data_IF_005346332081
#
_entry.id   IF_005346332081
#
_cell.length_a   1.000
_cell.length_b   1.000
_cell.length_c   1.000
_cell.angle_alpha   90.00
_cell.angle_beta   90.00
_cell.angle_gamma   90.00
#
_symmetry.space_group_name_H-M   'P 1'
#
loop_
_entity.id
_entity.type
_entity.pdbx_description
1 polymer ?
#
# COMPACT_ATOMS: atom_id res chain seq x y z
N UNK A 1 -8.16 28.05 14.25
CA UNK A 1 -7.54 27.44 12.68
C UNK A 1 -7.84 28.29 12.02
N UNK A 2 -6.52 29.44 11.37
CA UNK A 2 -6.54 29.86 10.17
C UNK A 2 -7.08 29.26 9.19
N UNK A 3 -7.85 29.30 8.08
CA UNK A 3 -8.41 29.16 7.06
C UNK A 3 -7.21 29.27 5.65
N UNK A 4 -6.09 28.61 5.71
CA UNK A 4 -5.26 29.04 4.47
C UNK A 4 -6.94 28.87 2.85
N UNK A 5 -6.58 29.99 1.74
CA UNK A 5 -7.63 30.09 0.75
C UNK A 5 -7.32 28.38 0.02
N UNK A 6 -8.26 27.63 -0.48
CA UNK A 6 -8.41 26.92 -0.87
C UNK A 6 -7.56 26.92 -2.53
N UNK A 7 -6.91 26.34 -3.03
CA UNK A 7 -5.88 26.15 -4.40
C UNK A 7 -7.24 26.08 -5.87
N UNK A 8 -6.53 26.45 -6.81
CA UNK A 8 -7.81 26.10 -8.00
C UNK A 8 -8.45 25.31 -8.64
N UNK A 9 -7.71 24.30 -7.47
CA UNK A 9 -9.24 22.80 -7.36
C UNK A 9 -10.05 22.87 -6.46
N UNK A 10 -10.13 23.62 -5.49
CA UNK A 10 -11.12 23.95 -4.22
C UNK A 10 -10.45 22.95 -3.32
N UNK A 11 -9.17 22.68 -3.13
CA UNK A 11 -8.50 21.77 -1.99
C UNK A 11 -7.48 22.70 -1.10
N UNK A 12 -7.95 22.29 -0.19
CA UNK A 12 -7.12 22.98 1.25
C UNK A 12 -5.82 22.73 1.97
N UNK A 13 -5.35 23.15 2.90
CA UNK A 13 -3.25 22.76 3.05
C UNK A 13 -2.99 22.66 1.85
N UNK A 14 -2.87 22.85 0.90
CA UNK A 14 -1.93 22.36 -0.43
C UNK A 14 -0.81 23.54 -0.64
N UNK A 15 -0.45 24.45 0.60
CA UNK A 15 0.79 25.15 0.31
C UNK A 15 2.09 24.52 1.30
N UNK A 16 2.94 24.28 0.14
CA UNK A 16 4.27 24.28 0.85
C UNK A 16 5.08 22.94 -0.41
N UNK A 17 6.00 22.78 -0.40
CA UNK A 17 6.86 22.12 -0.89
C UNK A 17 7.25 20.66 -0.15
N UNK A 18 7.19 19.68 -0.34
CA UNK A 18 6.74 18.41 0.65
C UNK A 18 7.47 17.10 -0.22
N UNK A 19 8.02 16.25 -0.46
CA UNK A 19 8.15 15.50 -0.78
C UNK A 19 7.23 14.03 -0.50
N UNK A 20 6.62 13.93 -1.09
CA UNK A 20 5.09 12.55 -0.88
C UNK A 20 4.98 11.66 -1.74
N UNK A 21 4.47 10.72 -1.20
CA UNK A 21 3.99 9.63 -1.56
C UNK A 21 2.77 9.53 -2.74
N UNK A 22 3.30 8.71 -3.41
CA UNK A 22 1.86 8.63 -4.66
C UNK A 22 1.11 7.32 -4.93
N UNK A 23 0.26 6.90 -5.20
CA UNK A 23 -0.52 5.99 -5.50
C UNK A 23 0.11 4.96 -6.47
N UNK A 24 1.32 5.74 -7.26
CA UNK A 24 1.72 4.92 -8.37
C UNK A 24 2.51 4.24 -8.63
N UNK A 25 2.88 3.18 -9.38
CA UNK A 25 3.46 2.19 -9.31
C UNK A 25 4.98 2.76 -10.15
N UNK A 26 6.44 2.60 -9.92
CA UNK A 26 7.19 2.55 -10.00
C UNK A 26 7.50 2.00 -10.81
N UNK A 27 8.11 2.47 -12.24
CA UNK A 27 8.17 1.26 -13.33
C UNK A 27 9.31 2.34 -14.46
N UNK A 28 10.98 2.32 -14.46
CA UNK A 28 11.66 2.67 -15.51
C UNK A 28 11.03 3.08 -16.60
N UNK A 29 10.32 1.96 -17.59
CA UNK A 29 9.83 2.37 -18.99
C UNK A 29 8.04 2.91 -19.04
N UNK A 30 8.13 3.73 -17.65
CA UNK A 30 6.86 4.29 -17.88
C UNK A 30 6.87 5.73 -18.55
N UNK A 31 8.22 6.51 -18.41
CA UNK A 31 7.98 7.29 -19.63
C UNK A 31 7.91 7.29 -21.00
N UNK A 32 8.34 6.02 -21.83
CA UNK A 32 8.03 6.00 -22.42
C UNK A 32 6.69 4.93 -23.25
N UNK A 33 6.25 4.12 -22.17
CA UNK A 33 4.78 3.66 -22.68
C UNK A 33 3.49 4.72 -22.54
N UNK A 34 4.04 5.67 -21.82
CA UNK A 34 2.88 6.51 -21.80
C UNK A 34 3.15 8.27 -21.82
N UNK A 35 2.48 9.15 -23.03
CA UNK A 35 3.26 10.50 -23.13
C UNK A 35 2.09 11.44 -22.30
N UNK A 36 1.65 11.06 -21.57
CA UNK A 36 0.98 12.00 -20.29
C UNK A 36 2.15 12.75 -19.55
N UNK A 37 1.48 14.11 -19.30
CA UNK A 37 2.27 14.70 -18.28
C UNK A 37 2.22 14.19 -16.65
N UNK A 38 1.69 13.72 -16.51
CA UNK A 38 1.60 12.77 -15.56
C UNK A 38 0.74 11.29 -15.65
N UNK A 39 1.91 10.55 -16.01
CA UNK A 39 1.33 8.83 -16.10
C UNK A 39 1.36 8.43 -14.66
N UNK A 40 0.30 7.51 -14.81
CA UNK A 40 -0.31 6.87 -13.76
C UNK A 40 -0.20 5.09 -13.95
N UNK A 41 0.41 4.38 -13.01
CA UNK A 41 0.50 3.09 -13.55
C UNK A 41 0.33 2.41 -11.89
N UNK A 42 -0.69 1.39 -11.79
CA UNK A 42 -0.57 0.70 -10.93
C UNK A 42 -2.33 0.50 -10.65
N UNK A 43 -3.17 0.21 -10.17
CA UNK A 43 -4.81 0.05 -10.38
C UNK A 43 -5.05 -1.34 -9.90
N UNK A 44 -5.60 -1.07 -8.72
CA UNK A 44 -6.23 -2.75 -8.52
C UNK A 44 -7.36 -1.98 -7.83
N UNK A 45 -7.94 -2.25 -8.45
CA UNK A 45 -9.62 -2.55 -8.77
C UNK A 45 -10.13 -3.13 -7.88
N UNK A 46 -10.41 -2.86 -7.32
CA UNK A 46 -11.61 -3.58 -6.06
C UNK A 46 -13.28 -3.23 -5.89
N UNK A 47 -14.28 -3.93 -5.79
CA UNK A 47 -15.35 -3.93 -5.71
C UNK A 47 -15.94 -4.24 -4.61
N UNK A 48 -16.70 -3.28 -3.51
CA UNK A 48 -17.73 -4.10 -2.65
C UNK A 48 -17.96 -5.43 -2.70
N UNK A 49 -17.89 -6.55 -1.63
CA UNK A 49 -18.36 -7.60 -1.49
C UNK A 49 -19.98 -7.72 -1.31
N UNK A 50 -20.49 -8.43 -1.66
CA UNK A 50 -22.26 -8.12 -1.54
C UNK A 50 -22.37 -9.41 -1.42
N UNK A 51 -23.73 -9.50 0.04
CA UNK A 51 -24.67 -10.85 0.47
C UNK A 51 -25.10 -11.37 -1.13
N UNK A 52 -25.51 -12.16 -0.39
CA UNK A 52 -26.57 -12.77 -1.57
C UNK A 52 -28.13 -12.40 -1.37
N UNK A 53 -28.48 -11.45 -1.53
CA UNK A 53 -29.34 -10.51 -1.33
C UNK A 53 -29.05 -9.27 -2.03
N UNK A 54 -27.75 -8.66 -2.33
CA UNK A 54 -26.94 -8.43 -3.26
C UNK A 54 -27.02 -6.81 -2.23
N UNK A 55 -26.95 -6.25 -1.45
CA UNK A 55 -26.54 -5.71 -0.69
C UNK A 55 -25.17 -5.51 0.05
N UNK A 56 -24.56 -4.75 0.72
CA UNK A 56 -22.99 -4.37 0.77
C UNK A 56 -23.14 -5.32 2.13
N UNK A 57 -21.89 -6.54 1.88
CA UNK A 57 -21.23 -7.26 3.37
C UNK A 57 -20.99 -7.04 4.15
N UNK A 58 -21.30 -7.65 5.49
CA UNK A 58 -21.21 -6.62 6.71
C UNK A 58 -19.65 -6.82 7.26
N UNK A 59 -19.13 -6.11 7.55
CA UNK A 59 -17.26 -4.70 7.57
C UNK A 59 -16.58 -6.14 8.31
N UNK A 60 -15.85 -6.04 8.41
CA UNK A 60 -14.67 -6.65 8.92
C UNK A 60 -14.62 -7.05 10.45
N UNK A 61 -14.65 -7.94 11.59
CA UNK A 61 -15.00 -7.44 12.69
C UNK A 61 -13.50 -7.70 13.28
N UNK A 62 -12.95 -8.73 12.61
CA UNK A 62 -11.37 -8.77 13.52
C UNK A 62 -10.19 -7.83 12.57
N UNK A 63 -9.23 -7.95 12.86
CA UNK A 63 -7.92 -7.43 11.76
C UNK A 63 -7.64 -8.24 11.03
N UNK A 64 -7.35 -7.81 9.92
CA UNK A 64 -7.52 -8.62 8.67
C UNK A 64 -5.67 -8.68 8.65
N UNK A 65 -4.89 -10.04 8.42
CA UNK A 65 -3.06 -10.03 8.10
C UNK A 65 -3.46 -10.59 7.27
N UNK A 66 -2.30 -10.39 6.37
CA UNK A 66 -1.39 -11.03 5.28
C UNK A 66 -0.55 -11.87 5.61
N UNK A 67 -0.82 -13.17 5.94
CA UNK A 67 -0.19 -14.50 6.74
C UNK A 67 1.21 -14.75 5.82
N UNK A 68 0.93 -14.58 4.63
CA UNK A 68 2.11 -14.68 4.29
C UNK A 68 3.09 -14.08 4.05
N UNK A 69 2.75 -12.75 3.74
CA UNK A 69 4.06 -11.85 3.78
C UNK A 69 4.32 -11.69 5.54
N UNK A 70 3.84 -12.47 6.68
CA UNK A 70 4.35 -11.85 8.04
C UNK A 70 5.45 -13.32 7.93
N UNK A 71 5.32 -14.23 7.08
CA UNK A 71 5.96 -15.80 7.34
C UNK A 71 7.21 -15.16 6.44
N UNK A 72 7.21 -14.69 5.49
CA UNK A 72 8.47 -14.01 4.64
C UNK A 72 9.04 -13.19 5.89
N UNK A 73 8.25 -12.52 6.12
CA UNK A 73 8.96 -11.31 7.26
C UNK A 73 9.93 -11.98 8.52
N UNK A 74 9.14 -13.02 9.26
CA UNK A 74 9.51 -14.00 10.23
C UNK A 74 10.99 -14.50 10.16
N UNK A 75 10.95 -15.06 8.56
CA UNK A 75 11.84 -16.09 8.22
C UNK A 75 13.23 -15.04 8.49
N UNK A 76 13.02 -13.94 7.15
CA UNK A 76 14.32 -13.25 6.92
C UNK A 76 14.59 -12.55 8.62
N UNK A 77 13.88 -12.29 9.45
CA UNK A 77 14.28 -12.08 10.49
C UNK A 77 14.98 -12.91 11.17
N UNK A 78 14.55 -14.06 11.28
CA UNK A 78 15.18 -15.47 11.92
C UNK A 78 16.71 -15.50 11.11
N UNK A 79 16.91 -15.06 9.69
CA UNK A 79 18.21 -15.37 9.10
C UNK A 79 18.98 -13.95 9.22
N UNK A 80 18.15 -12.93 9.62
CA UNK A 80 19.16 -11.69 9.75
C UNK A 80 20.29 -11.77 11.26
N UNK A 81 19.18 -12.34 12.36
CA UNK A 81 19.58 -12.88 13.68
C UNK A 81 20.40 -13.97 14.12
N UNK A 82 20.51 -14.56 12.78
CA UNK A 82 21.08 -15.91 13.19
C UNK A 82 23.07 -15.77 13.80
N UNK A 83 22.97 -16.30 14.74
CA UNK A 83 24.54 -16.34 15.51
C UNK A 83 24.72 -14.62 16.41
N UNK A 84 23.54 -14.01 16.29
CA UNK A 84 23.27 -12.71 17.56
C UNK A 84 22.21 -12.73 18.30
N UNK A 85 21.37 -13.40 18.29
CA UNK A 85 20.15 -13.97 19.00
C UNK A 85 20.64 -14.48 20.42
N UNK A 86 19.75 -14.43 21.25
CA UNK A 86 19.68 -14.91 22.42
C UNK A 86 18.71 -16.46 22.35
N UNK A 87 18.87 -17.58 23.24
CA UNK A 87 18.35 -18.35 23.44
C UNK A 87 16.73 -18.23 23.63
N UNK A 88 16.02 -17.74 24.43
CA UNK A 88 15.09 -17.28 24.41
C UNK A 88 14.54 -16.40 23.07
N UNK A 89 15.38 -15.40 22.73
CA UNK A 89 14.50 -14.60 21.59
C UNK A 89 14.49 -15.59 20.11
N UNK A 90 15.45 -16.63 19.94
CA UNK A 90 15.68 -18.11 18.93
C UNK A 90 14.24 -18.75 19.51
N UNK A 91 13.88 -19.09 20.38
CA UNK A 91 12.13 -19.71 20.58
C UNK A 91 11.19 -19.49 20.81
N UNK A 92 10.86 -17.58 21.00
CA UNK A 92 10.09 -17.20 20.29
C UNK A 92 9.60 -17.19 19.02
N UNK A 93 10.60 -16.49 18.12
CA UNK A 93 10.86 -16.74 16.73
C UNK A 93 10.06 -17.78 16.43
N UNK A 94 11.12 -19.03 16.41
CA UNK A 94 10.52 -20.46 16.14
C UNK A 94 8.68 -20.30 16.41
N UNK A 95 8.26 -20.27 17.89
CA UNK A 95 7.14 -20.36 17.72
C UNK A 95 6.17 -19.39 17.03
N UNK A 96 6.69 -18.51 16.75
CA UNK A 96 6.02 -17.49 16.03
C UNK A 96 5.82 -17.96 14.72
N UNK A 97 6.89 -18.71 14.15
CA UNK A 97 6.87 -19.25 12.77
C UNK A 97 6.02 -20.36 12.74
N UNK A 98 5.70 -21.20 13.48
CA UNK A 98 4.68 -22.03 13.50
C UNK A 98 3.89 -21.90 14.08
N UNK A 99 3.01 -20.91 14.40
CA UNK A 99 2.05 -20.33 14.95
C UNK A 99 1.31 -19.76 13.57
N UNK A 100 1.91 -19.00 12.56
CA UNK A 100 1.74 -18.77 11.57
C UNK A 100 1.76 -19.70 10.13
N UNK A 101 2.64 -21.23 10.30
CA UNK A 101 2.57 -22.31 9.33
C UNK A 101 0.96 -22.55 9.74
N UNK A 102 0.26 -22.73 11.16
CA UNK A 102 -1.14 -23.26 11.55
C UNK A 102 -2.26 -22.24 10.66
N UNK A 103 -1.55 -20.54 10.93
CA UNK A 103 -2.62 -20.01 10.11
C UNK A 103 -2.88 -20.06 8.46
N UNK A 104 -1.76 -20.59 7.92
CA UNK A 104 -1.74 -20.93 6.75
C UNK A 104 -2.45 -22.04 6.21
N UNK A 105 -2.66 -23.26 7.25
CA UNK A 105 -3.53 -24.46 7.27
C UNK A 105 -4.63 -23.71 7.04
N UNK A 106 -4.79 -22.92 8.84
CA UNK A 106 -6.82 -22.49 8.56
C UNK A 106 -7.06 -21.84 7.15
N UNK A 107 -6.54 -20.82 6.69
CA UNK A 107 -6.54 -19.99 5.73
C UNK A 107 -6.69 -21.28 4.07
N UNK A 108 -5.97 -22.13 4.18
CA UNK A 108 -6.17 -23.42 3.19
C UNK A 108 -6.91 -24.21 3.23
N UNK A 109 -8.01 -24.31 4.46
CA UNK A 109 -9.19 -24.77 4.99
C UNK A 109 -10.53 -23.60 5.10
N UNK A 110 -10.29 -22.56 4.39
CA UNK A 110 -11.78 -21.61 4.08
C UNK A 110 -11.64 -21.44 5.81
N UNK A 111 -10.89 -21.49 6.71
CA UNK A 111 -11.45 -20.56 7.96
C UNK A 111 -10.76 -19.24 8.24
N UNK A 112 -10.58 -18.24 7.43
CA UNK A 112 -9.96 -16.95 7.99
C UNK A 112 -9.87 -16.70 9.13
N UNK A 113 -11.18 -16.78 9.63
CA UNK A 113 -11.36 -15.59 11.23
C UNK A 113 -10.19 -16.40 11.99
N UNK A 114 -10.46 -17.65 12.01
CA UNK A 114 -9.61 -18.17 12.82
C UNK A 114 -7.97 -18.29 12.93
N UNK A 115 -7.57 -17.87 11.47
CA UNK A 115 -6.35 -17.44 10.85
C UNK A 115 -6.27 -16.12 11.27
N UNK A 116 -6.87 -14.75 11.38
CA UNK A 116 -6.59 -13.98 11.96
C UNK A 116 -6.26 -14.13 13.32
N UNK A 117 -7.34 -14.42 13.82
CA UNK A 117 -7.68 -14.53 15.73
C UNK A 117 -6.51 -15.50 16.26
N UNK A 118 -5.67 -16.03 15.39
CA UNK A 118 -4.46 -16.62 15.39
C UNK A 118 -3.41 -15.87 15.32
N UNK A 119 -2.87 -15.26 14.57
CA UNK A 119 -2.42 -14.19 14.43
C UNK A 119 -2.08 -12.92 15.52
N UNK A 120 -3.38 -12.72 15.94
CA UNK A 120 -3.58 -11.86 17.08
C UNK A 120 -3.22 -12.43 18.47
N UNK A 121 -3.45 -13.44 18.10
CA UNK A 121 -2.83 -14.10 19.89
C UNK A 121 -1.66 -14.44 19.92
N UNK A 122 -0.85 -14.70 18.72
CA UNK A 122 0.99 -14.47 18.34
C UNK A 122 1.48 -12.68 18.71
N UNK A 123 0.38 -12.14 18.53
CA UNK A 123 1.01 -10.52 18.20
C UNK A 123 0.52 -10.54 19.99
N UNK A 124 -0.36 -10.80 20.71
CA UNK A 124 -0.27 -10.81 22.16
C UNK A 124 0.71 -11.75 22.78
N UNK A 125 1.34 -12.86 22.85
CA UNK A 125 2.02 -13.65 22.81
C UNK A 125 3.64 -12.43 22.91
N UNK A 126 3.69 -11.85 22.00
CA UNK A 126 4.69 -10.90 21.79
C UNK A 126 4.49 -9.56 22.81
N UNK A 127 4.16 -9.25 22.91
CA UNK A 127 3.47 -8.16 23.80
C UNK A 127 3.63 -8.58 25.62
N UNK A 128 3.60 -10.12 25.56
CA UNK A 128 3.63 -10.71 27.26
C UNK A 128 5.19 -10.51 27.04
N UNK A 129 5.76 -10.99 26.20
CA UNK A 129 7.37 -10.90 26.22
C UNK A 129 7.99 -9.88 26.26
N UNK A 130 9.24 -9.86 27.79
CA UNK A 130 10.08 -8.31 28.08
C UNK A 130 11.43 -9.05 27.18
N UNK A 131 11.25 -8.84 25.82
CA UNK A 131 12.56 -8.82 24.78
C UNK A 131 13.10 -7.83 24.18
N UNK A 132 14.02 -7.48 23.76
CA UNK A 132 14.64 -6.85 23.31
C UNK A 132 14.14 -6.71 21.60
N UNK A 133 13.60 -7.52 21.41
CA UNK A 133 13.46 -7.63 19.56
C UNK A 133 11.69 -7.50 19.66
N UNK A 134 10.73 -7.80 20.68
CA UNK A 134 9.71 -7.57 20.69
C UNK A 134 8.85 -6.00 19.86
N UNK A 135 9.89 -5.12 20.30
CA UNK A 135 8.84 -3.88 19.60
C UNK A 135 9.26 -4.40 17.89
N UNK A 136 10.11 -4.75 17.63
CA UNK A 136 10.87 -4.76 15.79
C UNK A 136 9.81 -5.49 15.66
N UNK A 137 9.37 -6.88 16.06
CA UNK A 137 8.87 -7.75 15.39
C UNK A 137 7.35 -7.47 15.50
N UNK A 138 6.84 -6.25 16.56
CA UNK A 138 5.52 -5.56 15.93
C UNK A 138 5.19 -5.04 15.02
N UNK A 139 6.38 -4.06 15.19
CA UNK A 139 6.06 -2.97 14.00
C UNK A 139 6.43 -3.79 12.74
N UNK A 140 6.99 -5.18 12.13
CA UNK A 140 7.59 -5.98 11.08
C UNK A 140 6.07 -6.21 11.04
N UNK A 141 5.59 -6.54 11.60
CA UNK A 141 3.94 -8.11 11.50
C UNK A 141 2.97 -6.43 11.33
N UNK A 142 2.89 -5.29 12.00
CA UNK A 142 2.12 -4.31 11.43
C UNK A 142 2.27 -3.68 10.39
N UNK A 143 2.95 -3.93 9.75
CA UNK A 143 3.20 -3.48 8.11
C UNK A 143 2.31 -4.12 7.64
N UNK A 144 2.22 -5.91 8.03
CA UNK A 144 1.03 -6.71 7.17
C UNK A 144 -0.06 -6.27 7.58
N UNK A 145 -0.78 -5.50 8.08
CA UNK A 145 -1.97 -5.17 8.04
C UNK A 145 -2.86 -4.97 7.26
N UNK A 146 -3.24 -5.76 6.69
CA UNK A 146 -4.18 -5.24 5.33
C UNK A 146 -5.28 -4.38 5.47
N UNK A 147 -6.75 -4.60 6.84
CA UNK A 147 -7.65 -4.48 6.84
C UNK A 147 -7.96 -4.16 8.58
N UNK A 148 -9.00 -3.02 8.97
CA UNK A 148 -8.83 -2.81 10.13
C UNK A 148 -10.44 -3.12 10.67
N UNK A 149 -10.62 -3.60 12.33
CA UNK A 149 -12.14 -3.80 11.93
C UNK A 149 -13.52 -2.55 11.75
N UNK A 150 -13.89 -2.71 11.60
CA UNK A 150 -14.90 -1.49 10.49
C UNK A 150 -14.75 -1.32 9.70
N UNK A 151 -13.60 -1.60 8.68
CA UNK A 151 -13.60 -1.74 7.18
C UNK A 151 -14.33 -2.12 6.39
N UNK A 152 -15.14 -1.95 5.36
CA UNK A 152 -16.11 -2.65 4.33
C UNK A 152 -15.09 -3.54 3.47
N UNK A 153 -15.41 -4.81 3.51
CA UNK A 153 -15.09 -6.02 2.53
C UNK A 153 -15.02 -5.92 0.98
N UNK A 154 -13.59 -5.43 0.55
CA UNK A 154 -13.46 -5.33 -0.57
C UNK A 154 -12.86 -6.70 -1.32
N UNK A 155 -13.48 -6.72 -2.81
CA UNK A 155 -12.71 -8.06 -4.04
C UNK A 155 -12.45 -7.39 -5.13
N UNK A 156 -11.88 -8.03 -5.33
CA UNK A 156 -11.10 -7.56 -6.50
C UNK A 156 -11.96 -7.78 -7.50
N UNK A 157 -11.89 -6.93 -8.83
CA UNK A 157 -13.53 -7.12 -9.60
C UNK A 157 -13.22 -8.06 -10.88
N UNK A 158 -14.06 -9.02 -10.99
CA UNK A 158 -13.87 -9.87 -12.18
C UNK A 158 -14.44 -9.30 -13.70
N UNK A 159 -13.45 -9.85 -14.56
CA UNK A 159 -13.12 -9.78 -15.81
C UNK A 159 -14.75 -9.73 -16.45
N UNK A 160 -15.92 -10.52 -15.67
CA UNK A 160 -17.26 -10.27 -16.09
C UNK A 160 -17.76 -9.36 -16.11
N UNK A 161 -17.48 -8.70 -14.70
CA UNK A 161 -18.03 -7.50 -13.81
C UNK A 161 -17.73 -6.34 -14.69
N UNK A 162 -16.30 -6.12 -15.55
CA UNK A 162 -15.74 -5.12 -16.72
C UNK A 162 -16.19 -5.56 -18.25
N UNK A 163 -16.79 -6.20 -18.38
CA UNK A 163 -17.11 -6.22 -19.81
C UNK A 163 -17.44 -4.88 -20.17
N UNK A 164 -18.64 -4.19 -19.57
CA UNK A 164 -19.33 -3.13 -19.95
C UNK A 164 -18.77 -1.89 -19.76
N UNK A 165 -17.11 -2.07 -18.68
CA UNK A 165 -16.41 -0.91 -18.60
C UNK A 165 -15.42 -0.56 -19.83
N UNK A 166 -15.27 1.14 -20.13
CA UNK A 166 -14.60 1.21 -20.79
C UNK A 166 -13.21 1.38 -20.36
N UNK A 167 -12.65 1.27 -18.75
CA UNK A 167 -11.79 1.93 -18.33
C UNK A 167 -10.96 1.30 -18.35
N UNK A 168 -11.03 -0.16 -18.22
CA UNK A 168 -10.37 -1.34 -17.37
C UNK A 168 -10.96 -2.30 -17.79
N UNK A 169 -10.06 -3.93 -17.68
CA UNK A 169 -10.94 -5.14 -18.62
C UNK A 169 -10.71 -5.82 -17.37
N UNK A 170 -9.34 -6.08 -16.62
CA UNK A 170 -8.73 -6.80 -15.30
C UNK A 170 -8.66 -5.99 -14.10
N UNK A 171 -8.81 -6.50 -13.17
CA UNK A 171 -8.41 -5.72 -11.86
C UNK A 171 -7.24 -5.63 -11.13
N UNK A 172 -5.94 -6.49 -11.77
CA UNK A 172 -4.70 -5.82 -11.71
C UNK A 172 -4.29 -5.38 -12.59
N UNK A 173 -3.85 -4.59 -13.13
CA UNK A 173 -3.29 -3.56 -14.28
C UNK A 173 -2.09 -3.14 -13.56
N UNK A 174 -0.78 -3.80 -12.68
CA UNK A 174 0.23 -3.36 -11.91
C UNK A 174 1.35 -3.26 -12.75
N UNK A 175 0.83 -4.45 -13.77
CA UNK A 175 2.13 -4.81 -14.41
C UNK A 175 1.91 -5.00 -16.23
N UNK A 176 0.92 -4.30 -16.15
CA UNK A 176 0.38 -4.59 -17.76
C UNK A 176 1.41 -3.72 -18.37
N UNK A 177 2.00 -4.83 -20.12
CA UNK A 177 3.08 -4.64 -20.28
C UNK A 177 4.84 -4.31 -20.25
N UNK A 178 4.90 -4.62 -18.66
CA UNK A 178 6.02 -4.41 -17.75
C UNK A 178 6.05 -5.82 -16.96
N UNK A 179 6.11 -6.39 -17.13
CA UNK A 179 6.09 -7.53 -16.31
C UNK A 179 5.06 -8.84 -16.64
N UNK A 180 4.19 -9.04 -17.17
CA UNK A 180 3.51 -10.24 -17.70
C UNK A 180 4.03 -11.22 -18.16
N UNK A 181 3.87 -12.30 -17.96
CA UNK A 181 4.67 -13.44 -18.66
C UNK A 181 5.24 -13.19 -20.09
N UNK A 182 4.38 -12.53 -21.15
CA UNK A 182 4.68 -12.39 -22.79
C UNK A 182 5.17 -10.96 -22.75
N UNK A 183 6.06 -9.80 -21.78
CA UNK A 183 6.60 -8.96 -21.76
C UNK A 183 7.81 -9.45 -21.31
N UNK A 184 7.71 -10.32 -20.16
CA UNK A 184 9.41 -11.03 -19.25
C UNK A 184 10.11 -11.31 -20.13
N UNK A 185 11.58 -11.18 -19.54
CA UNK A 185 12.84 -11.71 -20.33
C UNK A 185 12.71 -13.45 -20.38
N UNK A 186 11.49 -13.97 -18.96
CA UNK A 186 11.77 -15.51 -18.96
C UNK A 186 10.49 -15.48 -19.41
N UNK A 187 9.66 -15.67 -20.73
CA UNK A 187 8.72 -15.74 -21.48
C UNK A 187 8.88 -16.82 -21.75
N UNK A 188 9.93 -17.46 -22.00
CA UNK A 188 9.86 -18.85 -22.19
C UNK A 188 9.66 -20.05 -21.33
N UNK A 189 9.92 -19.79 -19.93
CA UNK A 189 9.84 -20.47 -18.88
C UNK A 189 8.19 -20.21 -18.09
N UNK A 190 7.55 -20.78 -18.27
CA UNK A 190 6.26 -21.49 -17.84
C UNK A 190 6.28 -21.51 -16.19
N UNK A 191 5.82 -20.73 -15.51
CA UNK A 191 5.82 -20.43 -14.47
C UNK A 191 6.78 -20.32 -13.37
N UNK A 192 7.34 -19.61 -14.18
CA UNK A 192 8.03 -18.48 -13.03
C UNK A 192 7.66 -17.86 -12.17
N UNK A 193 8.03 -18.20 -10.97
CA UNK A 193 7.62 -17.31 -9.60
C UNK A 193 8.36 -16.26 -9.48
N UNK A 194 8.07 -15.11 -9.67
CA UNK A 194 8.84 -13.75 -9.13
C UNK A 194 8.50 -12.69 -9.95
N UNK A 195 9.31 -11.49 -9.68
CA UNK A 195 8.75 -10.55 -10.72
C UNK A 195 9.54 -10.70 -12.10
N UNK A 196 8.90 -10.95 -13.14
CA UNK A 196 9.53 -11.65 -14.25
C UNK A 196 10.52 -10.64 -14.81
N UNK A 197 10.55 -9.25 -14.90
CA UNK A 197 11.17 -8.05 -15.45
C UNK A 197 12.24 -7.71 -14.44
N UNK A 198 11.77 -7.51 -13.35
CA UNK A 198 12.93 -6.80 -12.27
C UNK A 198 13.27 -7.89 -11.23
N UNK A 199 14.68 -8.41 -11.14
CA UNK A 199 15.55 -9.27 -10.27
C UNK A 199 15.73 -8.20 -9.20
N UNK A 200 14.57 -8.60 -8.00
CA UNK A 200 14.98 -7.35 -6.47
C UNK A 200 16.23 -7.60 -5.66
N UNK A 201 16.91 -6.66 -5.34
CA UNK A 201 17.71 -7.58 -4.91
C UNK A 201 19.07 -7.48 -5.08
N UNK A 202 18.91 -8.42 -6.28
CA UNK A 202 20.26 -8.58 -7.00
C UNK A 202 20.82 -7.31 -8.29
N UNK A 203 19.92 -7.15 -9.21
CA UNK A 203 19.95 -6.42 -10.47
C UNK A 203 19.17 -4.78 -10.24
N UNK A 204 18.01 -4.80 -9.42
CA UNK A 204 17.24 -3.51 -9.02
C UNK A 204 16.65 -4.00 -7.73
N UNK A 205 16.22 -3.05 -7.08
CA UNK A 205 15.52 -2.16 -6.41
C UNK A 205 14.02 -2.10 -6.67
N UNK A 206 13.59 -2.60 -7.67
CA UNK A 206 12.31 -2.20 -8.07
C UNK A 206 11.67 -3.46 -8.59
N UNK A 207 10.86 -3.37 -7.75
CA UNK A 207 9.16 -4.37 -7.81
C UNK A 207 7.85 -3.95 -7.98
N UNK A 208 6.93 -4.52 -7.74
CA UNK A 208 5.41 -4.26 -7.31
C UNK A 208 5.06 -3.57 -6.25
N UNK A 209 5.93 -3.22 -5.15
CA UNK A 209 5.84 -2.66 -4.08
C UNK A 209 6.72 -1.06 -4.10
N UNK A 210 7.57 -0.97 -5.04
CA UNK A 210 8.50 0.29 -5.54
C UNK A 210 7.41 1.57 -6.28
N UNK A 211 6.93 2.48 -4.78
CA UNK A 211 6.19 3.50 -5.42
C UNK A 211 6.97 4.68 -5.64
N UNK A 212 6.04 5.76 -6.50
CA UNK A 212 6.66 6.63 -6.76
C UNK A 212 6.23 8.04 -5.42
N UNK A 213 7.27 8.76 -5.14
CA UNK A 213 7.30 10.22 -4.99
C UNK A 213 7.68 11.08 -5.41
N UNK A 214 6.90 12.24 -5.51
CA UNK A 214 6.79 13.53 -6.05
C UNK A 214 7.44 14.40 -5.25
N UNK A 215 7.86 15.74 -6.08
CA UNK A 215 7.98 17.07 -4.87
C UNK A 215 9.63 17.35 -4.61
N UNK A 216 9.90 17.77 -3.33
CA UNK A 216 11.43 18.01 -2.97
C UNK A 216 11.61 18.10 -1.56
N UNK A 217 12.54 17.72 -0.92
CA UNK A 217 12.34 17.51 0.79
C UNK A 217 13.58 18.69 0.72
N UNK A 218 13.77 19.11 1.87
CA UNK A 218 14.71 19.65 2.45
C UNK A 218 16.17 19.37 2.47
N UNK A 219 16.46 18.21 2.03
CA UNK A 219 17.76 17.78 1.37
C UNK A 219 17.71 18.10 -0.27
N UNK A 220 17.09 17.92 -1.04
CA UNK A 220 17.10 17.79 -2.23
C UNK A 220 17.78 19.17 -2.74
N UNK A 221 18.14 18.62 -3.87
CA UNK A 221 18.78 19.77 -4.83
C UNK A 221 17.22 20.22 -5.65
N UNK A 222 17.31 21.91 -6.25
CA UNK A 222 16.24 22.24 -7.25
C UNK A 222 15.99 21.65 -8.32
N UNK A 223 16.72 20.39 -8.73
CA UNK A 223 16.79 19.79 -9.97
C UNK A 223 15.38 18.83 -9.62
N UNK A 224 15.26 18.01 -8.45
CA UNK A 224 14.12 17.31 -7.89
C UNK A 224 13.00 18.23 -7.69
N UNK A 225 12.97 19.58 -7.56
CA UNK A 225 11.63 19.77 -7.36
C UNK A 225 10.56 20.34 -8.20
N UNK A 226 11.25 19.63 -9.35
CA UNK A 226 10.01 20.11 -10.53
C UNK A 226 8.74 18.50 -11.00
N UNK A 227 7.77 19.37 -11.22
CA UNK A 227 6.13 18.43 -11.38
C UNK A 227 6.72 17.17 -11.63
N UNK A 228 7.36 17.13 -12.45
CA UNK A 228 7.35 16.01 -13.65
C UNK A 228 8.80 14.61 -13.21
N UNK A 229 9.65 15.11 -12.09
CA UNK A 229 10.69 14.58 -11.86
C UNK A 229 9.97 13.09 -10.91
N UNK A 230 9.86 11.83 -11.07
CA UNK A 230 9.57 11.01 -10.62
C UNK A 230 10.44 9.89 -9.92
N UNK A 231 10.52 9.77 -8.51
CA UNK A 231 11.95 9.20 -7.95
C UNK A 231 10.55 8.35 -6.66
N UNK A 232 11.44 7.22 -6.71
CA UNK A 232 11.07 5.74 -6.05
C UNK A 232 11.48 5.35 -4.66
N UNK A 233 11.08 4.71 -3.99
CA UNK A 233 11.38 4.11 -3.11
C UNK A 233 9.72 3.32 -2.89
N UNK A 234 10.86 1.64 -1.90
CA UNK A 234 9.95 0.75 -1.31
C UNK A 234 8.66 1.29 -0.58
N UNK A 235 7.64 0.84 -0.61
CA UNK A 235 6.37 1.45 0.19
C UNK A 235 6.48 1.15 1.79
N UNK A 236 7.54 0.03 1.96
CA UNK A 236 7.82 -0.40 3.30
C UNK A 236 8.67 0.47 4.04
N UNK A 237 9.36 1.32 3.25
CA UNK A 237 10.72 1.26 3.71
C UNK A 237 10.42 3.21 4.13
N UNK A 238 10.88 3.76 5.24
CA UNK A 238 10.48 5.01 6.13
C UNK A 238 12.27 5.85 5.69
N UNK A 239 11.92 7.06 5.43
CA UNK A 239 13.12 8.06 5.12
C UNK A 239 12.40 9.14 5.98
N UNK A 240 13.08 10.40 6.39
CA UNK A 240 12.98 11.44 7.10
C UNK A 240 12.94 12.63 6.11
N UNK A 241 12.91 12.58 4.71
CA UNK A 241 12.63 13.23 3.68
C UNK A 241 11.75 12.99 3.23
N UNK A 242 10.63 12.53 3.29
CA UNK A 242 9.52 11.71 2.61
C UNK A 242 8.10 11.95 3.42
N UNK A 243 7.24 12.58 3.07
CA UNK A 243 6.36 12.89 4.30
C UNK A 243 5.03 12.61 3.40
N UNK A 244 4.05 13.20 4.14
CA UNK A 244 2.30 12.61 3.72
C UNK A 244 1.37 14.47 3.95
N UNK A 245 0.40 14.80 2.28
CA UNK A 245 0.23 15.77 2.88
C UNK A 245 -1.53 15.40 2.90
N UNK A 246 -1.87 15.81 3.68
CA UNK A 246 -3.72 15.24 3.86
C UNK A 246 -4.31 16.63 2.67
N UNK A 247 -4.56 16.24 2.16
CA UNK A 247 -6.11 17.04 0.70
C UNK A 247 -7.28 16.33 1.21
N UNK A 248 -8.36 17.26 1.72
CA UNK A 248 -9.83 17.33 2.05
C UNK A 248 -10.29 17.90 0.89
N UNK A 249 -11.39 17.17 -0.08
CA UNK A 249 -12.61 17.77 -0.20
C UNK A 249 -13.33 18.48 0.75
N UNK A 250 -13.54 19.48 0.03
CA UNK A 250 -14.69 20.71 0.69
C UNK A 250 -16.27 19.69 0.87
N UNK A 251 -16.76 19.81 1.72
CA UNK A 251 -17.81 19.31 2.13
C UNK A 251 -18.24 20.75 2.35
N UNK A 252 -19.53 20.61 1.39
CA UNK A 252 -20.23 22.33 2.33
C UNK A 252 -20.71 22.89 0.60
N UNK A 253 -21.52 24.06 0.29
CA UNK A 253 -21.66 24.98 -0.73
C UNK A 253 -20.61 25.25 -1.93
N UNK A 254 -20.60 25.26 -2.72
CA UNK A 254 -19.38 25.24 -3.32
C UNK A 254 -18.92 26.89 -3.46
N UNK A 255 -19.74 27.51 -3.26
CA UNK A 255 -19.40 29.68 -2.93
C UNK A 255 -18.76 29.01 -1.29
N UNK A 256 -17.95 29.64 -0.91
CA UNK A 256 -17.39 29.74 0.51
C UNK A 256 -18.33 30.50 1.55
N UNK A 257 -18.22 30.33 2.48
CA UNK A 257 -18.84 30.95 3.72
C UNK A 257 -18.34 32.02 3.58
N UNK A 258 -19.11 33.09 2.94
CA UNK A 258 -18.53 34.43 3.52
C UNK A 258 -19.04 35.13 1.61
N UNK A 259 -19.12 33.98 1.25
CA UNK A 259 -19.38 35.14 -0.29
C UNK A 259 -20.99 35.99 -0.99
N UNK A 260 -21.86 35.99 0.50
CA UNK A 260 -22.65 36.47 0.29
C UNK A 260 -22.28 38.53 0.68
N UNK A 261 -21.14 38.12 1.77
CA UNK A 261 -20.71 39.74 1.72
C UNK A 261 -19.86 40.27 0.90
N UNK A 262 -19.34 39.57 -0.13
CA UNK A 262 -18.53 40.31 -1.24
C UNK A 262 -19.76 40.86 -2.31
N UNK A 263 -20.68 39.97 -2.54
CA UNK A 263 -21.38 40.03 -3.34
C UNK A 263 -22.52 41.27 -3.00
N UNK A 264 -22.96 41.42 -1.48
CA UNK A 264 -23.20 43.15 -1.48
C UNK A 264 -22.30 44.19 -0.92
N UNK A 265 -21.34 43.94 -1.71
CA UNK A 265 -20.27 45.44 -2.04
C UNK A 265 -19.93 45.76 -3.33
N UNK A 266 -20.61 45.08 -3.89
CA UNK A 266 -20.19 45.08 -5.71
C UNK A 266 -21.69 45.59 -6.20
N UNK A 267 -22.43 45.23 -5.48
CA UNK A 267 -24.50 45.73 -5.27
C UNK A 267 -24.62 47.37 -4.88
N UNK A 268 -23.10 48.24 -4.33
CA UNK A 268 -23.47 49.62 -3.82
C UNK A 268 -22.37 50.22 -4.54
#
# INVERSE_FOLDING_TARGET
VFSYWPNDYGLYNMAGNVSEWVMDVYRPLSPEDDDDFRPFRGNVFKTKVLNSDGAVEDKHDLVVYDVEGIKYYLTEFQKAMQGRATEEEAQLIDQLLEGIEQSIEFKNTRKEDAAYQRVQDLVDLIKSQDLEIAPKLLSGISDYQADQPGDVRMRNVTVEENIDRRNYRESDNIDFIDGDINSSIYYDQAGYEGNPMYDWGKSTLINDHSRVYKGASWADRIYWANPGTRRYLDERQSTATIGFRCAMTRVGSPVGLGDEKRRSKIDR
#
